data_IF_495467463960
#
_entry.id   IF_495467463960
#
_cell.length_a   1.000
_cell.length_b   1.000
_cell.length_c   1.000
_cell.angle_alpha   90.00
_cell.angle_beta   90.00
_cell.angle_gamma   90.00
#
_symmetry.space_group_name_H-M   'P 1'
#
loop_
_entity.id
_entity.type
_entity.pdbx_description
1 polymer ?
#
# COMPACT_ATOMS: atom_id res chain seq x y z
N UNK A 1 4.41 21.90 -1.82
CA UNK A 1 3.25 22.46 -2.72
C UNK A 1 4.38 23.74 -3.36
N UNK A 2 4.46 24.85 -2.47
CA UNK A 2 4.61 26.09 -3.03
C UNK A 2 6.18 26.30 -3.55
N UNK A 3 6.69 25.29 -3.10
CA UNK A 3 8.31 25.60 -4.08
C UNK A 3 8.32 24.37 -4.45
N UNK A 4 7.77 23.42 -5.36
CA UNK A 4 7.97 22.60 -6.26
C UNK A 4 6.76 22.18 -7.34
N UNK A 5 5.85 21.71 -6.49
CA UNK A 5 4.69 21.62 -7.48
C UNK A 5 4.24 22.77 -8.33
N UNK A 6 4.03 24.06 -7.19
CA UNK A 6 3.21 25.22 -8.36
C UNK A 6 3.99 25.62 -9.06
N UNK A 7 5.38 26.05 -9.17
CA UNK A 7 6.61 26.18 -10.46
C UNK A 7 6.55 25.03 -11.28
N UNK A 8 6.54 23.96 -11.08
CA UNK A 8 6.12 22.85 -12.15
C UNK A 8 5.05 23.37 -12.92
N UNK A 9 3.94 23.23 -12.51
CA UNK A 9 2.73 23.29 -12.97
C UNK A 9 2.61 24.81 -13.87
N UNK A 10 2.53 25.61 -13.23
CA UNK A 10 2.57 26.87 -14.18
C UNK A 10 3.85 27.07 -15.13
N UNK A 11 4.93 26.17 -15.27
CA UNK A 11 5.76 25.84 -16.23
C UNK A 11 5.36 24.76 -17.01
N UNK A 12 4.63 23.71 -17.02
CA UNK A 12 3.50 23.23 -18.44
C UNK A 12 2.38 23.93 -18.05
N UNK A 13 1.68 25.15 -18.13
CA UNK A 13 0.69 25.97 -18.50
C UNK A 13 -0.24 26.14 -17.61
N UNK A 14 -0.39 25.43 -16.65
CA UNK A 14 -1.15 25.70 -15.64
C UNK A 14 -1.15 27.08 -15.46
N UNK A 15 -2.94 28.27 -15.47
CA UNK A 15 -2.85 29.28 -15.20
C UNK A 15 -2.88 29.50 -13.42
N UNK A 16 -2.27 29.90 -12.41
CA UNK A 16 -1.91 29.86 -11.56
C UNK A 16 -3.21 31.40 -10.85
N UNK A 17 -3.33 32.00 -11.57
CA UNK A 17 -3.86 33.97 -11.45
C UNK A 17 -4.80 33.71 -10.22
N UNK A 18 -5.52 32.55 -10.27
CA UNK A 18 -6.71 32.96 -9.91
C UNK A 18 -7.08 31.21 -8.57
N UNK A 19 -5.83 30.30 -8.75
CA UNK A 19 -5.62 29.54 -7.39
C UNK A 19 -5.45 29.86 -6.36
N UNK A 20 -6.06 29.46 -5.50
CA UNK A 20 -5.79 29.24 -3.59
C UNK A 20 -5.20 28.10 -3.56
N UNK A 21 -3.64 28.54 -3.51
CA UNK A 21 -3.03 26.92 -3.16
C UNK A 21 -3.15 26.59 -1.49
N UNK A 22 -3.71 25.30 -1.40
CA UNK A 22 -3.56 25.06 0.21
C UNK A 22 -2.35 24.10 0.49
N UNK A 23 -1.58 24.22 1.40
CA UNK A 23 -0.97 23.37 2.31
C UNK A 23 -1.26 22.17 2.87
N UNK A 24 -1.65 21.12 2.60
CA UNK A 24 -2.41 20.03 3.41
C UNK A 24 -1.76 19.65 4.18
N UNK A 25 -0.09 19.50 4.65
CA UNK A 25 0.75 19.27 5.40
C UNK A 25 0.86 20.51 6.62
N UNK A 26 0.63 21.43 6.37
CA UNK A 26 0.65 22.73 7.15
C UNK A 26 -0.22 22.79 7.74
N UNK A 27 -1.45 22.44 6.97
CA UNK A 27 -2.91 22.35 7.51
C UNK A 27 -2.88 21.35 8.72
N UNK A 28 -2.32 20.15 8.12
CA UNK A 28 -2.56 18.85 9.22
C UNK A 28 -1.45 19.23 10.19
N UNK A 29 -0.27 19.82 10.36
CA UNK A 29 0.46 20.37 11.36
C UNK A 29 -0.22 21.18 12.47
N UNK A 30 -1.32 21.93 11.93
CA UNK A 30 -1.86 23.36 12.40
C UNK A 30 -3.19 22.42 13.50
N UNK A 31 -3.72 21.39 13.11
CA UNK A 31 -4.73 20.54 13.11
C UNK A 31 -4.37 19.52 14.95
N UNK A 32 -5.11 19.15 15.40
CA UNK A 32 -4.92 18.38 17.11
C UNK A 32 -4.92 17.21 16.88
N UNK A 33 -4.82 16.86 15.82
CA UNK A 33 -3.96 15.02 15.60
C UNK A 33 -3.32 14.19 16.37
N UNK A 34 -2.85 15.02 17.63
CA UNK A 34 -1.83 14.54 18.52
C UNK A 34 -0.66 13.48 17.49
N UNK A 35 -0.31 13.46 16.27
CA UNK A 35 0.51 12.58 15.44
C UNK A 35 2.50 13.17 15.04
N UNK A 36 2.91 12.44 15.37
CA UNK A 36 4.43 12.27 15.44
C UNK A 36 5.26 12.61 14.30
N UNK A 37 4.22 12.48 13.25
CA UNK A 37 4.24 12.88 11.83
C UNK A 37 3.24 13.12 10.93
N UNK A 38 3.40 14.22 9.76
CA UNK A 38 2.39 14.27 8.87
C UNK A 38 2.24 14.06 7.44
N UNK A 39 3.13 13.22 7.37
CA UNK A 39 3.60 12.37 6.27
C UNK A 39 2.35 11.74 5.42
N UNK A 40 1.92 11.47 4.24
CA UNK A 40 0.54 11.32 3.37
C UNK A 40 0.24 9.85 3.89
N UNK A 41 1.29 9.14 4.31
CA UNK A 41 1.02 7.48 4.86
C UNK A 41 0.58 7.61 6.03
N UNK A 42 1.31 8.35 6.88
CA UNK A 42 0.59 8.54 8.26
C UNK A 42 -0.60 9.13 8.91
N UNK A 43 -1.21 10.17 7.74
CA UNK A 43 -2.54 11.18 7.55
C UNK A 43 -3.50 9.54 6.71
N UNK A 44 -2.57 8.75 5.70
CA UNK A 44 -3.92 7.94 5.30
C UNK A 44 -4.41 6.72 6.80
N UNK A 45 -3.25 6.37 7.26
CA UNK A 45 -3.60 5.58 8.41
C UNK A 45 -4.49 6.39 9.40
N UNK A 46 -4.28 7.60 9.81
CA UNK A 46 -4.96 8.32 10.66
C UNK A 46 -6.36 8.29 10.58
N UNK A 47 -6.80 8.40 9.06
CA UNK A 47 -8.05 8.73 8.42
C UNK A 47 -8.79 7.42 8.07
N UNK A 48 -7.89 6.36 8.20
CA UNK A 48 -8.50 5.33 7.25
C UNK A 48 -8.40 4.82 6.10
N UNK A 49 -7.79 5.25 5.59
CA UNK A 49 -7.87 5.59 3.43
C UNK A 49 -6.86 4.53 3.37
N UNK A 50 -7.75 3.55 2.44
CA UNK A 50 -7.37 2.76 1.85
C UNK A 50 -6.80 2.43 0.62
N UNK A 51 -5.71 3.53 0.37
CA UNK A 51 -5.68 3.27 -0.98
C UNK A 51 -4.44 2.57 -1.73
N UNK A 52 -3.82 2.29 -2.84
CA UNK A 52 -2.92 1.67 -3.11
C UNK A 52 -2.13 2.86 -3.10
N UNK A 53 -0.89 2.60 -1.95
CA UNK A 53 0.31 3.95 -1.33
C UNK A 53 0.85 4.06 -3.58
N UNK A 54 1.83 5.18 -3.88
CA UNK A 54 2.78 5.70 -4.72
C UNK A 54 1.94 5.67 -6.22
N UNK A 55 0.62 5.31 -6.09
CA UNK A 55 -0.37 5.90 -7.35
C UNK A 55 -0.56 7.39 -7.32
N UNK A 56 0.46 8.25 -8.20
CA UNK A 56 0.13 9.75 -8.13
C UNK A 56 -1.59 10.18 -8.10
N UNK A 57 -2.14 9.49 -8.75
CA UNK A 57 -3.69 9.67 -8.58
C UNK A 57 -4.35 9.48 -7.41
N UNK A 58 -4.18 7.90 -6.77
CA UNK A 58 -4.44 7.73 -5.50
C UNK A 58 -3.85 8.59 -4.31
N UNK A 59 -2.85 9.16 -4.34
CA UNK A 59 -2.39 9.83 -3.34
C UNK A 59 -2.74 11.10 -3.51
N UNK A 60 -3.27 11.63 -4.66
CA UNK A 60 -4.04 13.00 -4.53
C UNK A 60 -5.41 12.60 -4.35
N UNK A 61 -6.32 11.79 -4.51
CA UNK A 61 -7.74 11.58 -4.09
C UNK A 61 -7.45 11.09 -2.48
N UNK A 62 -6.45 10.34 -1.89
CA UNK A 62 -6.31 10.76 -0.47
C UNK A 62 -5.87 12.03 0.37
N UNK A 63 -4.89 12.74 -0.64
CA UNK A 63 -4.71 14.34 -0.09
C UNK A 63 -5.98 15.20 0.10
N UNK A 64 -7.14 14.81 -0.84
CA UNK A 64 -8.52 15.42 -1.21
C UNK A 64 -9.07 15.45 0.20
N UNK A 65 -9.00 13.79 0.34
CA UNK A 65 -9.97 13.34 1.71
C UNK A 65 -9.31 13.52 2.66
N UNK A 66 -8.31 13.57 3.20
CA UNK A 66 -7.57 14.16 4.28
C UNK A 66 -7.77 15.83 4.58
N UNK A 67 -7.81 16.66 2.97
CA UNK A 67 -7.92 17.98 3.21
C UNK A 67 -9.64 18.61 3.39
N UNK A 68 -10.39 17.54 3.14
CA UNK A 68 -11.87 17.33 3.55
C UNK A 68 -12.40 17.31 5.00
N UNK A 69 -11.74 16.83 5.35
CA UNK A 69 -11.70 15.83 7.03
C UNK A 69 -11.06 16.97 7.65
N UNK A 70 -9.95 17.61 6.85
CA UNK A 70 -9.07 18.68 8.19
C UNK A 70 -10.24 19.86 7.73
N UNK A 71 -10.66 20.11 6.63
CA UNK A 71 -11.45 21.46 6.81
C UNK A 71 -12.74 21.47 7.31
N UNK A 72 -13.36 19.77 7.33
CA UNK A 72 -14.46 19.95 8.18
C UNK A 72 -14.42 19.95 9.72
N UNK A 73 -13.16 19.76 10.19
CA UNK A 73 -13.24 19.86 11.42
C UNK A 73 -12.91 18.19 12.13
N UNK A 74 -12.91 17.39 11.23
CA UNK A 74 -12.83 15.91 11.91
C UNK A 74 -12.11 15.63 12.07
N UNK A 75 -11.66 15.59 13.28
CA UNK A 75 -10.29 15.01 13.77
C UNK A 75 -10.40 13.53 14.16
N UNK A 76 -11.19 12.54 14.34
CA UNK A 76 -11.44 11.59 14.59
C UNK A 76 -10.46 10.94 13.81
N UNK A 77 -9.65 10.58 14.88
CA UNK A 77 -8.90 8.48 14.16
C UNK A 77 -10.26 7.79 13.38
N UNK A 78 -9.99 7.52 12.62
CA UNK A 78 -10.70 6.84 11.86
C UNK A 78 -10.03 5.00 11.98
N UNK A 79 -10.34 4.24 12.63
CA UNK A 79 -9.63 3.17 12.66
C UNK A 79 -10.48 2.45 11.00
N UNK A 80 -9.96 1.65 10.20
CA UNK A 80 -9.98 1.06 9.14
C UNK A 80 -10.77 0.05 9.71
N UNK A 81 -12.53 0.28 9.44
CA UNK A 81 -13.24 -0.39 10.26
C UNK A 81 -12.99 -1.72 10.15
N UNK A 82 -13.09 -2.76 11.27
CA UNK A 82 -12.34 -4.26 11.09
C UNK A 82 -13.74 -5.13 10.32
N UNK A 83 -14.77 -4.60 9.92
CA UNK A 83 -15.25 -5.46 8.74
C UNK A 83 -14.85 -6.24 7.63
N UNK A 84 -13.91 -5.98 7.61
CA UNK A 84 -13.41 -7.08 6.62
C UNK A 84 -13.71 -8.43 6.40
N UNK A 85 -14.29 -9.06 5.64
CA UNK A 85 -14.84 -10.56 6.19
C UNK A 85 -13.34 -11.46 6.09
N UNK A 86 -13.36 -11.93 7.43
CA UNK A 86 -12.39 -12.91 7.81
C UNK A 86 -11.84 -14.10 6.39
N UNK A 87 -12.02 -14.12 5.03
CA UNK A 87 -11.79 -15.22 3.93
C UNK A 87 -10.29 -15.69 3.59
N UNK A 88 -8.92 -14.65 4.87
CA UNK A 88 -8.06 -15.51 4.90
C UNK A 88 -7.30 -16.15 6.10
N UNK A 89 -8.45 -16.06 6.97
CA UNK A 89 -8.32 -17.32 7.97
C UNK A 89 -7.34 -18.47 7.81
N UNK A 90 -6.36 -18.95 8.49
CA UNK A 90 -5.49 -19.93 8.12
C UNK A 90 -4.67 -20.09 6.71
N UNK A 91 -4.83 -18.85 6.37
CA UNK A 91 -4.00 -18.26 4.96
C UNK A 91 -2.72 -18.02 5.28
N UNK A 92 -1.46 -18.66 4.37
CA UNK A 92 -0.03 -17.80 5.39
C UNK A 92 0.44 -17.16 3.85
N UNK A 93 0.97 -15.69 3.76
CA UNK A 93 1.28 -15.41 2.40
C UNK A 93 2.91 -15.50 2.88
N UNK A 94 3.62 -15.42 2.07
CA UNK A 94 4.86 -14.59 1.99
C UNK A 94 5.41 -13.84 0.56
N UNK A 95 5.86 -12.56 0.39
CA UNK A 95 6.38 -11.91 -0.48
C UNK A 95 7.89 -12.11 -0.62
N UNK A 96 7.90 -11.50 -2.24
CA UNK A 96 9.66 -10.76 -2.50
C UNK A 96 9.55 -9.79 -3.63
N UNK A 97 10.37 -9.49 -3.75
CA UNK A 97 10.77 -7.81 -4.52
C UNK A 97 10.09 -6.73 -4.49
N UNK A 98 9.82 -5.75 -5.33
CA UNK A 98 9.11 -4.29 -5.05
C UNK A 98 7.65 -4.47 -5.73
N UNK A 99 6.95 -3.60 -5.31
CA UNK A 99 5.42 -3.39 -5.81
C UNK A 99 4.99 -2.40 -6.40
N UNK A 100 4.67 -2.27 -7.49
CA UNK A 100 4.47 -0.73 -7.95
C UNK A 100 3.41 -0.06 -7.43
N UNK A 101 2.06 -1.41 -6.86
CA UNK A 101 0.92 -0.45 -6.06
C UNK A 101 1.08 -0.73 -4.87
N UNK A 102 2.07 -1.48 -4.09
CA UNK A 102 2.17 -1.72 -2.84
C UNK A 102 3.21 -0.90 -2.01
N UNK A 103 3.48 -0.52 -0.56
CA UNK A 103 4.05 -0.54 0.15
C UNK A 103 4.52 -1.64 0.30
N UNK A 104 5.70 -2.00 1.06
CA UNK A 104 5.59 -3.72 1.66
C UNK A 104 4.66 -3.52 3.16
N UNK A 105 4.25 -2.55 3.84
CA UNK A 105 3.49 -2.36 4.79
C UNK A 105 2.29 -2.02 4.43
N UNK A 106 1.92 -1.45 3.34
CA UNK A 106 0.10 -1.72 2.83
C UNK A 106 -0.14 -3.26 2.53
N UNK A 107 0.32 -4.28 1.66
CA UNK A 107 0.57 -5.59 1.14
C UNK A 107 0.53 -6.21 2.69
N UNK A 108 1.31 -5.51 3.98
CA UNK A 108 1.20 -6.40 4.78
C UNK A 108 -0.54 -6.35 5.78
N UNK A 109 -0.46 -4.88 5.67
CA UNK A 109 -1.88 -4.65 6.40
C UNK A 109 -2.96 -5.17 5.35
N UNK A 110 -3.44 -5.17 4.23
CA UNK A 110 -4.34 -5.82 3.46
C UNK A 110 -4.39 -7.21 3.57
N UNK A 111 -3.05 -8.34 3.58
CA UNK A 111 -3.62 -9.78 4.18
C UNK A 111 -4.15 -9.59 5.59
N UNK A 112 -3.72 -8.81 6.40
CA UNK A 112 -4.06 -8.77 8.11
C UNK A 112 -5.10 -8.37 8.30
N UNK A 113 -5.78 -7.48 7.31
CA UNK A 113 -7.19 -7.42 7.55
C UNK A 113 -8.19 -8.00 6.70
N UNK A 114 -7.69 -9.10 6.27
CA UNK A 114 -8.47 -10.39 5.70
C UNK A 114 -8.11 -11.58 6.44
N UNK A 115 -7.73 -11.12 7.72
CA UNK A 115 -7.07 -12.64 8.57
C UNK A 115 -6.34 -13.30 7.80
N UNK A 116 -5.25 -12.72 7.15
CA UNK A 116 -4.55 -14.10 7.00
C UNK A 116 -3.58 -13.08 7.36
N UNK A 117 -2.01 -14.05 7.50
CA UNK A 117 -0.72 -14.62 8.41
C UNK A 117 0.26 -14.23 7.42
N UNK A 118 1.28 -13.93 7.71
CA UNK A 118 2.52 -13.50 6.92
C UNK A 118 3.59 -14.16 7.63
N UNK A 119 4.58 -14.58 6.75
CA UNK A 119 5.69 -15.37 7.10
C UNK A 119 7.22 -14.23 6.20
N UNK A 120 7.95 -14.44 7.26
CA UNK A 120 9.12 -14.03 6.36
C UNK A 120 9.95 -14.88 5.38
N UNK A 121 9.77 -16.00 5.66
CA UNK A 121 10.24 -17.13 4.20
C UNK A 121 9.20 -17.65 4.13
N UNK A 122 9.39 -18.66 2.51
CA UNK A 122 8.75 -19.74 2.46
C UNK A 122 8.81 -21.16 3.11
N UNK A 123 7.92 -21.69 3.37
CA UNK A 123 7.49 -22.92 4.42
C UNK A 123 7.05 -23.79 3.99
N UNK A 124 6.74 -24.80 4.12
CA UNK A 124 5.74 -25.95 3.83
C UNK A 124 4.12 -25.58 4.06
N UNK A 125 4.39 -24.33 4.77
CA UNK A 125 3.03 -24.05 5.80
C UNK A 125 2.28 -23.09 4.56
N UNK A 126 3.27 -22.32 4.04
CA UNK A 126 3.09 -21.28 2.87
C UNK A 126 2.13 -21.37 2.12
N UNK A 127 0.98 -20.80 1.89
CA UNK A 127 -0.02 -20.80 0.75
C UNK A 127 0.41 -19.78 -0.61
N UNK A 128 0.75 -18.89 -0.41
CA UNK A 128 0.86 -17.81 -1.02
C UNK A 128 2.04 -17.02 -1.28
N UNK A 129 2.93 -17.53 -2.17
CA UNK A 129 3.87 -16.22 -2.59
C UNK A 129 4.04 -15.60 -3.33
N UNK A 130 3.35 -13.61 -2.99
CA UNK A 130 2.99 -12.91 -3.40
C UNK A 130 4.88 -12.50 -4.27
N UNK A 131 5.25 -12.16 -5.31
CA UNK A 131 6.11 -11.60 -6.22
C UNK A 131 5.97 -10.33 -7.08
N UNK A 132 6.86 -9.46 -6.42
CA UNK A 132 7.26 -8.37 -7.43
C UNK A 132 7.89 -8.21 -7.69
N UNK A 133 8.10 -6.89 -8.48
CA UNK A 133 9.38 -6.51 -9.42
C UNK A 133 10.38 -7.26 -8.60
N UNK A 134 11.09 -7.81 -9.53
CA UNK A 134 12.79 -8.01 -8.55
C UNK A 134 13.89 -7.09 -9.09
N UNK A 135 14.40 -6.89 -8.00
CA UNK A 135 15.90 -5.74 -7.96
C UNK A 135 16.98 -6.70 -8.09
N UNK A 136 17.92 -6.79 -9.11
CA UNK A 136 19.50 -6.79 -9.20
C UNK A 136 19.89 -7.37 -8.22
N UNK A 137 20.21 -6.81 -7.08
CA UNK A 137 20.83 -7.13 -5.98
C UNK A 137 20.11 -7.91 -5.24
N UNK A 138 19.03 -8.61 -5.42
CA UNK A 138 18.70 -9.45 -4.93
C UNK A 138 18.04 -10.89 -5.25
N UNK A 139 18.65 -11.01 -6.45
CA UNK A 139 18.99 -12.69 -7.41
C UNK A 139 19.48 -13.29 -7.23
N UNK A 140 19.07 -14.68 -6.49
CA UNK A 140 20.17 -15.57 -6.64
C UNK A 140 20.81 -16.12 -7.59
N UNK A 141 20.17 -16.52 -8.93
CA UNK A 141 20.35 -17.01 -10.24
C UNK A 141 20.28 -16.28 -11.51
N UNK A 142 20.35 -14.68 -10.84
CA UNK A 142 20.49 -13.46 -11.66
C UNK A 142 19.01 -13.34 -12.13
N UNK A 143 18.09 -13.86 -11.72
CA UNK A 143 16.54 -14.00 -12.44
C UNK A 143 15.66 -14.03 -11.29
N UNK A 144 16.05 -14.85 -10.02
CA UNK A 144 14.90 -14.85 -9.35
C UNK A 144 15.55 -14.87 -8.17
N UNK A 145 15.27 -14.45 -7.26
CA UNK A 145 15.12 -14.34 -5.71
C UNK A 145 15.52 -15.98 -5.05
N UNK A 146 15.90 -15.57 -3.71
CA UNK A 146 15.65 -16.92 -3.17
C UNK A 146 14.43 -17.66 -2.73
N UNK A 147 13.44 -17.05 -2.52
CA UNK A 147 12.02 -16.95 -2.56
C UNK A 147 11.13 -17.70 -3.09
N UNK A 148 11.64 -17.27 -4.26
CA UNK A 148 10.91 -17.58 -5.50
C UNK A 148 11.51 -18.89 -6.06
N UNK A 149 12.99 -19.35 -5.80
CA UNK A 149 13.28 -20.72 -6.01
C UNK A 149 13.02 -21.40 -5.54
N UNK A 150 13.12 -21.13 -4.14
CA UNK A 150 12.67 -21.85 -2.85
C UNK A 150 10.81 -22.01 -2.24
N UNK A 151 10.25 -21.41 -3.71
CA UNK A 151 8.56 -22.19 -3.76
C UNK A 151 8.35 -22.67 -5.22
N UNK A 152 9.37 -22.74 -6.19
CA UNK A 152 9.45 -23.40 -6.87
C UNK A 152 9.86 -25.05 -6.90
N UNK A 153 10.72 -25.19 -5.37
CA UNK A 153 11.58 -26.01 -5.08
C UNK A 153 10.24 -27.10 -4.68
N UNK A 154 9.32 -26.48 -3.82
CA UNK A 154 8.05 -26.90 -3.42
C UNK A 154 7.08 -27.37 -3.82
N UNK A 155 6.95 -26.32 -4.72
CA UNK A 155 5.74 -27.01 -6.22
C UNK A 155 6.22 -28.50 -6.93
N UNK A 156 7.41 -28.41 -7.46
CA UNK A 156 8.31 -29.56 -7.81
C UNK A 156 8.04 -30.65 -6.71
N UNK A 157 8.21 -30.12 -5.62
CA UNK A 157 7.94 -31.68 -4.28
C UNK A 157 6.57 -31.82 -4.36
N UNK A 158 5.30 -31.29 -4.68
CA UNK A 158 4.01 -31.62 -4.74
C UNK A 158 3.37 -30.45 -3.35
N UNK A 159 3.87 -29.89 -2.81
CA UNK A 159 3.63 -28.80 -2.22
C UNK A 159 2.60 -27.81 -2.68
N UNK A 160 0.82 -27.24 -1.75
CA UNK A 160 0.21 -26.55 -2.75
C UNK A 160 0.22 -24.80 -2.34
N UNK A 161 1.57 -25.25 -2.70
CA UNK A 161 2.24 -23.42 -2.39
C UNK A 161 1.32 -22.53 -3.77
N UNK A 162 1.20 -21.75 -4.21
CA UNK A 162 0.51 -20.78 -5.23
C UNK A 162 1.85 -19.59 -5.36
N UNK A 163 2.38 -19.43 -6.39
CA UNK A 163 3.12 -18.57 -6.77
C UNK A 163 2.26 -17.59 -7.54
N UNK A 164 1.92 -15.98 -7.08
CA UNK A 164 1.05 -15.14 -7.92
C UNK A 164 1.86 -14.40 -7.87
N UNK A 165 1.82 -13.27 -8.97
CA UNK A 165 1.62 -11.81 -9.20
C UNK A 165 1.44 -10.19 -8.62
N UNK A 166 1.93 -9.86 -8.51
CA UNK A 166 0.96 -8.24 -8.01
C UNK A 166 -0.39 -7.96 -8.71
N UNK A 167 -0.71 -8.41 -9.80
CA UNK A 167 -1.75 -8.35 -10.51
C UNK A 167 -2.94 -9.45 -9.92
N UNK A 168 -2.54 -10.76 -10.00
CA UNK A 168 -3.04 -11.40 -9.23
C UNK A 168 -3.18 -11.18 -7.79
N UNK A 169 -2.66 -10.71 -6.98
CA UNK A 169 -2.84 -10.18 -5.62
C UNK A 169 -4.18 -9.52 -5.54
N UNK A 170 -3.72 -8.35 -6.43
CA UNK A 170 -4.96 -7.39 -6.71
C UNK A 170 -6.52 -8.14 -6.77
N UNK A 171 -6.27 -8.85 -7.78
CA UNK A 171 -7.39 -9.08 -8.16
C UNK A 171 -7.86 -9.96 -6.69
N UNK A 172 -7.14 -10.84 -6.31
CA UNK A 172 -7.81 -11.91 -4.91
C UNK A 172 -8.07 -10.33 -3.85
N UNK A 173 -7.41 -9.36 -3.61
CA UNK A 173 -7.85 -8.11 -2.88
C UNK A 173 -9.55 -7.63 -3.39
N UNK A 174 -9.53 -7.38 -4.90
CA UNK A 174 -11.25 -7.38 -5.48
C UNK A 174 -11.97 -8.42 -5.25
N UNK A 175 -11.98 -9.24 -5.42
CA UNK A 175 -12.69 -10.45 -4.81
C UNK A 175 -13.03 -10.65 -3.17
N UNK A 176 -12.43 -10.75 -2.42
CA UNK A 176 -12.21 -10.81 -1.06
C UNK A 176 -12.79 -9.42 -0.69
N UNK A 177 -13.20 -8.19 -1.48
CA UNK A 177 -14.27 -6.62 -0.89
C UNK A 177 -15.84 -7.18 -1.60
N UNK A 178 -15.97 -8.10 -1.79
CA UNK A 178 -16.93 -8.48 -2.68
C UNK A 178 -18.19 -9.52 -2.24
#
# INVERSE_FOLDING_TARGET
>A
ITSFDLPFLARNGLDLRNLLAVDTVGFAKASPLGLDNHKLETLMDYYGINTTAHNALNDSLATVEIYNALKNKDYRRRTISEDFPQIWVDTKFAYTGSFANFTRKTLENHILSFGGTISKSVTKTTDFLVVGQQIAKNLTDGVRSSKEIKCMEMIDDGHPIKMITEEEFLHLLQEAKN
#
